data_IF_883575028125
#
_entry.id   IF_883575028125
#
_cell.length_a   1.000
_cell.length_b   1.000
_cell.length_c   1.000
_cell.angle_alpha   90.00
_cell.angle_beta   90.00
_cell.angle_gamma   90.00
#
_symmetry.space_group_name_H-M   'P 1'
#
loop_
_entity.id
_entity.type
_entity.pdbx_description
1 polymer ?
#
# COMPACT_ATOMS: atom_id res chain seq x y z
N UNK A 1 26.28 -21.62 -1.79
CA UNK A 1 25.65 -20.66 -2.38
C UNK A 1 25.79 -19.44 -1.17
N UNK A 2 25.71 -18.14 -1.51
CA UNK A 2 26.29 -16.96 -0.56
C UNK A 2 25.83 -15.70 -1.82
N UNK A 3 24.49 -15.67 -0.95
CA UNK A 3 23.75 -14.40 -1.41
C UNK A 3 24.21 -13.12 -1.23
N UNK A 4 24.27 -12.06 -1.79
CA UNK A 4 24.84 -10.76 -0.49
C UNK A 4 24.53 -9.58 -1.74
N UNK A 5 24.53 -8.37 -0.33
CA UNK A 5 23.81 -7.23 -1.21
C UNK A 5 24.45 -6.66 -2.18
N UNK A 6 25.09 -7.02 -3.31
CA UNK A 6 25.80 -6.76 -4.48
C UNK A 6 26.55 -5.65 -4.18
N UNK A 7 27.48 -5.06 -2.81
CA UNK A 7 28.38 -4.05 -3.34
C UNK A 7 29.14 -5.13 -3.52
N UNK A 8 30.44 -4.70 -4.40
CA UNK A 8 31.73 -5.33 -5.37
C UNK A 8 32.88 -5.81 -4.61
N UNK A 9 32.23 -6.81 -3.57
CA UNK A 9 33.55 -7.12 -2.98
C UNK A 9 32.87 -8.77 -2.20
N UNK A 10 32.68 -9.91 -2.64
CA UNK A 10 32.76 -11.31 -2.83
C UNK A 10 34.21 -11.66 -2.10
N UNK A 11 34.85 -10.89 -2.39
CA UNK A 11 36.54 -11.27 -1.53
C UNK A 11 36.62 -10.60 0.22
N UNK A 12 35.22 -9.45 0.31
CA UNK A 12 35.30 -9.00 1.56
C UNK A 12 34.50 -10.57 2.04
N UNK A 13 33.94 -11.51 1.87
CA UNK A 13 33.31 -12.26 2.41
C UNK A 13 34.20 -13.63 2.55
N UNK A 14 35.58 -13.72 1.87
CA UNK A 14 36.62 -14.67 1.93
C UNK A 14 37.37 -14.76 3.70
N UNK A 15 37.32 -14.08 3.68
CA UNK A 15 37.85 -14.23 5.29
C UNK A 15 36.92 -14.86 6.28
N UNK A 16 35.60 -14.93 6.26
CA UNK A 16 34.53 -14.94 6.92
C UNK A 16 33.96 -16.74 6.03
N UNK A 17 34.06 -17.11 4.88
CA UNK A 17 33.70 -17.80 4.80
C UNK A 17 34.37 -19.08 5.21
N UNK A 18 35.26 -19.75 5.91
CA UNK A 18 35.61 -20.60 6.36
C UNK A 18 34.53 -21.15 7.69
N UNK A 19 34.67 -20.27 8.19
CA UNK A 19 33.34 -19.88 9.67
C UNK A 19 31.88 -20.18 9.62
N UNK A 20 31.62 -19.84 8.20
CA UNK A 20 30.19 -20.29 7.57
C UNK A 20 30.17 -21.44 7.48
N UNK A 21 31.00 -22.24 6.50
CA UNK A 21 31.21 -23.60 6.32
C UNK A 21 31.54 -24.43 6.80
N UNK A 22 32.25 -23.94 8.15
CA UNK A 22 31.89 -24.65 9.41
C UNK A 22 30.77 -25.03 10.19
N UNK A 23 29.67 -24.10 9.69
CA UNK A 23 28.53 -24.56 10.49
C UNK A 23 27.55 -25.77 9.85
N UNK A 24 28.04 -26.12 8.90
CA UNK A 24 27.48 -27.55 8.42
C UNK A 24 26.19 -26.82 7.29
N UNK A 25 25.85 -25.75 6.77
CA UNK A 25 25.20 -25.33 5.68
C UNK A 25 25.86 -25.23 4.46
N UNK A 26 24.59 -24.99 3.64
CA UNK A 26 25.35 -25.47 2.37
C UNK A 26 24.97 -23.75 1.83
N UNK A 27 24.22 -22.93 2.10
CA UNK A 27 23.34 -21.89 1.61
C UNK A 27 23.08 -20.32 2.61
N UNK A 28 23.62 -19.34 2.41
CA UNK A 28 23.95 -18.33 3.09
C UNK A 28 23.07 -17.26 2.70
N UNK A 29 22.68 -16.16 3.02
CA UNK A 29 22.17 -14.83 2.58
C UNK A 29 23.37 -13.60 3.66
N UNK A 30 23.90 -12.71 3.23
CA UNK A 30 24.77 -12.05 3.74
C UNK A 30 24.06 -10.47 3.60
N UNK A 31 23.58 -9.90 4.42
CA UNK A 31 22.69 -8.79 4.57
C UNK A 31 23.28 -7.62 5.70
N UNK A 32 24.29 -6.58 4.92
CA UNK A 32 24.51 -5.70 6.14
C UNK A 32 25.69 -6.17 6.77
N UNK A 33 26.69 -6.98 6.52
CA UNK A 33 27.45 -8.52 7.31
C UNK A 33 26.80 -9.07 8.18
N UNK A 34 25.21 -9.15 8.04
CA UNK A 34 24.62 -10.34 9.37
C UNK A 34 24.34 -11.47 8.15
N UNK A 35 25.06 -13.09 8.68
CA UNK A 35 24.80 -13.95 8.13
C UNK A 35 23.51 -14.05 8.28
N UNK A 36 22.87 -14.55 7.16
CA UNK A 36 21.55 -15.99 7.54
C UNK A 36 21.18 -16.68 6.71
N UNK A 37 20.69 -17.73 7.54
CA UNK A 37 20.62 -19.04 7.17
C UNK A 37 19.23 -19.57 7.24
N UNK A 38 18.58 -19.81 5.58
CA UNK A 38 17.46 -20.34 5.31
C UNK A 38 16.87 -21.69 6.74
N UNK A 39 15.46 -21.79 7.18
CA UNK A 39 15.04 -22.97 7.69
C UNK A 39 13.94 -23.41 7.49
N UNK A 40 13.29 -24.69 6.87
CA UNK A 40 12.02 -24.47 7.39
C UNK A 40 11.69 -24.57 8.04
N UNK A 41 10.75 -24.00 8.20
CA UNK A 41 9.53 -23.73 9.42
C UNK A 41 8.12 -23.74 9.59
N UNK A 42 7.49 -24.16 10.57
CA UNK A 42 6.25 -24.21 10.49
C UNK A 42 5.59 -22.90 10.18
N UNK A 43 4.97 -22.68 9.64
CA UNK A 43 3.58 -20.90 9.25
C UNK A 43 2.90 -21.10 10.42
N UNK A 44 3.15 -20.20 11.48
CA UNK A 44 2.12 -19.68 12.45
C UNK A 44 1.91 -17.87 12.27
N UNK A 45 0.60 -18.31 11.46
CA UNK A 45 -0.01 -16.84 11.78
C UNK A 45 -0.59 -16.23 13.03
N UNK A 46 -0.37 -15.20 13.28
CA UNK A 46 -1.50 -14.65 14.34
C UNK A 46 -3.02 -14.98 14.12
N UNK A 47 -3.77 -15.48 14.92
CA UNK A 47 -5.08 -15.56 14.93
C UNK A 47 -6.10 -14.22 14.30
N UNK A 48 -5.50 -12.97 14.61
CA UNK A 48 -5.85 -11.30 14.24
C UNK A 48 -5.73 -11.53 12.85
N UNK A 49 -5.40 -12.35 12.06
CA UNK A 49 -4.69 -11.96 10.66
C UNK A 49 -4.88 -13.07 9.61
N UNK A 50 -6.38 -13.76 10.42
CA UNK A 50 -6.86 -14.78 9.91
C UNK A 50 -8.52 -14.11 9.29
N UNK A 51 -8.52 -14.35 7.89
CA UNK A 51 -10.03 -13.59 7.12
C UNK A 51 -11.14 -14.43 7.85
N UNK A 52 -12.11 -13.33 8.43
CA UNK A 52 -13.38 -13.81 8.71
C UNK A 52 -14.23 -15.01 7.43
N UNK A 53 -14.51 -15.86 7.62
CA UNK A 53 -14.97 -16.75 6.61
C UNK A 53 -16.72 -16.38 6.10
N UNK A 54 -16.94 -16.46 5.14
CA UNK A 54 -18.01 -15.77 4.89
C UNK A 54 -18.70 -14.41 4.75
N UNK A 55 -17.61 -13.72 5.30
CA UNK A 55 -18.39 -12.31 5.72
C UNK A 55 -16.76 -11.15 4.58
N UNK A 56 -17.29 -9.96 4.31
CA UNK A 56 -16.28 -9.43 3.77
C UNK A 56 -15.42 -8.45 5.07
N UNK A 57 -14.37 -7.99 4.90
CA UNK A 57 -13.83 -7.49 5.82
C UNK A 57 -12.66 -6.75 5.35
N UNK A 58 -12.30 -6.22 6.75
CA UNK A 58 -11.12 -4.94 6.44
C UNK A 58 -9.91 -5.03 7.92
N UNK A 59 -8.94 -4.66 7.16
CA UNK A 59 -7.43 -4.34 7.92
C UNK A 59 -8.07 -3.42 9.27
N UNK A 60 -8.06 -3.69 10.44
CA UNK A 60 -8.77 -2.67 11.52
C UNK A 60 -7.71 -3.12 12.62
N UNK A 61 -7.71 -1.89 13.88
CA UNK A 61 -6.98 -2.44 15.08
C UNK A 61 -7.48 -2.78 16.04
N UNK A 62 -7.54 -3.78 17.19
CA UNK A 62 -8.40 -3.76 18.43
C UNK A 62 -7.67 -2.65 19.23
N UNK A 63 -6.63 -1.67 19.16
CA UNK A 63 -6.23 -1.20 19.84
C UNK A 63 -4.86 -0.41 19.09
N UNK A 64 -4.57 1.09 18.90
CA UNK A 64 -3.68 2.22 18.45
C UNK A 64 -1.84 1.43 19.37
N UNK A 65 -1.17 1.52 18.93
CA UNK A 65 0.67 2.12 19.40
C UNK A 65 1.15 0.61 19.40
N UNK A 66 0.90 -0.46 18.56
CA UNK A 66 1.37 -1.76 18.40
C UNK A 66 0.41 -1.94 17.09
N UNK A 67 1.74 -2.47 16.34
CA UNK A 67 1.45 -3.51 15.22
C UNK A 67 0.77 -5.03 15.56
N UNK A 68 0.90 -5.32 16.63
CA UNK A 68 0.31 -7.05 17.31
C UNK A 68 -0.98 -6.39 17.38
N UNK A 69 -1.47 -5.51 17.16
CA UNK A 69 -3.14 -5.28 17.28
C UNK A 69 -3.65 -5.23 16.32
N UNK A 70 -3.07 -5.49 15.19
CA UNK A 70 -3.95 -5.36 13.69
C UNK A 70 -4.74 -6.95 13.52
N UNK A 71 -5.92 -6.53 12.84
CA UNK A 71 -6.58 -7.66 13.08
C UNK A 71 -7.63 -7.38 11.43
N UNK A 72 -8.19 -8.44 10.67
CA UNK A 72 -9.06 -8.56 10.00
C UNK A 72 -9.99 -8.56 10.79
N UNK A 73 -10.99 -7.52 10.93
CA UNK A 73 -12.30 -7.08 11.17
C UNK A 73 -13.14 -7.52 10.71
N UNK A 74 -14.35 -7.70 10.58
CA UNK A 74 -15.59 -8.09 9.42
C UNK A 74 -16.25 -6.75 9.31
N UNK A 75 -16.71 -6.59 7.67
CA UNK A 75 -17.04 -5.11 7.80
C UNK A 75 -18.50 -5.69 6.26
N UNK A 76 -19.57 -5.96 7.40
CA UNK A 76 -20.15 -6.28 6.62
C UNK A 76 -21.37 -4.89 5.70
N UNK A 77 -21.19 -3.74 6.47
CA UNK A 77 -21.70 -2.87 5.92
C UNK A 77 -21.05 -2.31 4.35
N UNK A 78 -20.58 -2.68 3.96
CA UNK A 78 -19.98 -2.38 2.24
C UNK A 78 -20.76 -3.09 1.55
N UNK A 79 -21.81 -4.51 1.99
CA UNK A 79 -22.77 -4.85 0.99
C UNK A 79 -24.23 -4.16 1.13
N UNK A 80 -24.14 -3.07 2.16
CA UNK A 80 -25.25 -2.38 2.10
C UNK A 80 -26.00 -1.71 0.45
N UNK A 81 -27.08 -1.21 0.29
CA UNK A 81 -27.57 -0.97 -0.81
C UNK A 81 -26.86 0.38 -0.82
N UNK A 82 -26.33 0.39 -2.02
CA UNK A 82 -25.19 1.77 -2.53
C UNK A 82 -26.19 3.17 -2.52
N UNK A 83 -25.72 3.88 -2.03
CA UNK A 83 -26.07 5.91 -2.35
C UNK A 83 -26.04 5.94 -3.68
N UNK A 84 -26.60 7.00 -3.80
CA UNK A 84 -26.75 7.33 -5.51
C UNK A 84 -25.65 7.13 -6.04
N UNK A 85 -24.30 8.11 -5.62
CA UNK A 85 -23.38 8.69 -6.28
C UNK A 85 -21.65 7.30 -5.65
N UNK A 86 -22.25 6.09 -5.09
CA UNK A 86 -21.66 4.74 -5.12
C UNK A 86 -21.71 4.12 -5.44
N UNK A 87 -20.03 3.82 -5.43
CA UNK A 87 -19.33 2.31 -6.29
C UNK A 87 -18.77 1.46 -5.39
N UNK A 88 -19.25 0.36 -5.39
CA UNK A 88 -18.84 -1.17 -4.71
C UNK A 88 -17.28 -1.49 -5.84
N UNK A 89 -16.42 -1.84 -5.12
CA UNK A 89 -15.32 -2.38 -5.83
C UNK A 89 -14.89 -3.38 -5.20
N UNK A 90 -14.90 -4.76 -6.09
CA UNK A 90 -13.91 -5.79 -5.64
C UNK A 90 -12.25 -5.39 -5.49
N UNK A 91 -11.55 -5.39 -4.86
CA UNK A 91 -10.29 -4.64 -4.56
C UNK A 91 -8.97 -5.82 -4.97
N UNK A 92 -8.44 -5.82 -5.86
CA UNK A 92 -7.21 -6.13 -6.43
C UNK A 92 -5.70 -5.83 -5.64
N UNK A 93 -5.27 -4.24 -5.72
CA UNK A 93 -4.58 -3.69 -4.81
C UNK A 93 -5.01 -2.46 -3.82
N UNK A 94 -4.01 -2.12 -3.33
CA UNK A 94 -4.05 -1.34 -2.13
C UNK A 94 -3.00 -0.81 -1.66
N UNK A 95 -3.12 0.62 -1.93
CA UNK A 95 -1.66 1.68 -1.84
C UNK A 95 -1.32 1.96 -0.21
N UNK A 96 -0.26 1.25 0.42
CA UNK A 96 0.63 1.59 1.84
C UNK A 96 0.99 2.75 1.94
N UNK A 97 0.60 3.86 3.01
CA UNK A 97 0.84 5.04 2.67
C UNK A 97 1.67 5.41 4.40
N UNK A 98 2.58 6.01 4.63
CA UNK A 98 3.02 6.50 5.78
C UNK A 98 2.07 6.82 6.96
N UNK A 99 0.66 7.85 6.56
CA UNK A 99 -0.10 8.02 7.59
C UNK A 99 -0.77 6.50 7.86
N UNK A 100 -0.84 5.69 7.06
CA UNK A 100 -1.15 4.37 7.89
C UNK A 100 -0.65 3.12 9.01
N UNK A 101 0.63 3.53 8.53
CA UNK A 101 1.44 3.08 9.98
C UNK A 101 1.90 3.72 11.16
N UNK A 102 1.45 5.13 11.12
CA UNK A 102 1.10 6.41 11.96
C UNK A 102 0.12 6.06 12.48
N UNK A 103 -1.32 5.73 12.01
CA UNK A 103 -2.83 5.34 12.66
C UNK A 103 -2.02 3.77 13.67
N UNK A 104 -1.82 3.25 12.58
CA UNK A 104 -1.67 2.14 13.72
C UNK A 104 -0.59 2.02 14.89
N UNK A 105 0.40 3.02 14.89
CA UNK A 105 1.02 3.17 16.02
C UNK A 105 0.53 4.18 17.26
N UNK A 106 -0.54 4.78 16.50
CA UNK A 106 -1.11 5.70 17.84
C UNK A 106 -0.70 6.94 17.74
N UNK A 107 -0.19 7.26 16.65
CA UNK A 107 1.35 8.48 16.59
C UNK A 107 0.37 9.63 15.16
N UNK A 108 -0.60 9.12 14.74
CA UNK A 108 -1.06 10.00 13.72
C UNK A 108 -2.32 11.31 14.40
N UNK A 109 -2.02 12.40 14.21
CA UNK A 109 -2.86 13.49 15.12
C UNK A 109 -3.94 13.83 14.49
N UNK A 110 -5.03 13.34 15.54
CA UNK A 110 -7.02 13.83 15.30
C UNK A 110 -7.03 12.06 14.82
N UNK A 111 -8.16 12.38 14.38
CA UNK A 111 -9.05 10.68 13.53
C UNK A 111 -8.53 10.86 12.87
N UNK A 112 -7.67 9.59 12.31
CA UNK A 112 -7.24 9.36 10.94
C UNK A 112 -8.53 8.12 10.09
N UNK A 113 -9.70 8.07 10.75
CA UNK A 113 -10.68 7.47 9.72
C UNK A 113 -10.23 6.11 9.82
N UNK A 114 -10.47 5.04 8.52
CA UNK A 114 -9.93 3.70 8.15
C UNK A 114 -8.82 4.04 7.76
N UNK A 115 -7.88 2.73 7.90
CA UNK A 115 -6.99 2.69 6.99
C UNK A 115 -6.82 1.73 5.56
N UNK A 116 -5.69 2.46 4.76
CA UNK A 116 -6.19 2.13 3.18
C UNK A 116 -6.78 3.48 2.96
N UNK A 117 -5.88 4.22 2.08
CA UNK A 117 -6.63 5.52 1.61
C UNK A 117 -6.78 5.21 0.05
N UNK A 118 -6.49 3.98 -0.98
CA UNK A 118 -5.86 4.26 -1.99
C UNK A 118 -6.46 2.75 -2.39
N UNK A 119 -7.17 2.23 -3.35
CA UNK A 119 -7.23 1.57 -3.98
C UNK A 119 -7.27 1.20 -5.57
N UNK A 120 -7.12 0.16 -6.33
CA UNK A 120 -7.62 -0.15 -7.42
C UNK A 120 -7.88 -1.50 -7.61
N UNK A 121 -9.25 -1.61 -8.23
CA UNK A 121 -9.95 -2.89 -8.10
C UNK A 121 -11.09 -2.93 -9.54
N UNK A 122 -12.16 -3.59 -9.49
CA UNK A 122 -13.26 -3.90 -10.36
C UNK A 122 -14.20 -3.43 -10.10
N UNK A 123 -15.21 -2.51 -10.45
CA UNK A 123 -16.41 -2.07 -9.86
C UNK A 123 -17.34 -3.59 -10.20
N UNK A 124 -18.55 -3.86 -9.10
CA UNK A 124 -19.28 -4.62 -9.34
C UNK A 124 -20.55 -4.54 -9.09
N UNK A 125 -20.67 -3.00 -8.70
CA UNK A 125 -21.67 -2.64 -8.53
C UNK A 125 -21.65 -1.14 -8.28
N UNK A 126 -22.57 -0.19 -8.71
CA UNK A 126 -23.29 1.52 -8.95
C UNK A 126 -24.05 1.93 -8.70
N UNK A 127 -24.36 2.88 -7.73
CA UNK A 127 -25.50 3.90 -7.08
C UNK A 127 -26.39 4.32 -8.33
N UNK A 128 -27.61 4.34 -8.24
CA UNK A 128 -28.60 5.16 -9.13
C UNK A 128 -28.45 6.33 -10.10
N UNK A 129 -27.23 6.85 -9.78
CA UNK A 129 -27.45 7.95 -10.09
C UNK A 129 -25.72 8.35 -10.45
N UNK A 130 -25.00 7.10 -10.52
CA UNK A 130 -23.74 6.90 -11.19
C UNK A 130 -23.86 6.76 -12.96
N UNK A 131 -23.09 7.45 -13.51
CA UNK A 131 -23.48 7.28 -15.01
C UNK A 131 -22.05 7.22 -15.68
N UNK A 132 -20.94 7.72 -15.25
CA UNK A 132 -19.68 7.26 -15.11
C UNK A 132 -19.21 5.90 -15.49
N UNK A 133 -19.09 5.08 -14.17
CA UNK A 133 -18.35 3.96 -14.37
C UNK A 133 -19.70 2.96 -14.48
N UNK A 134 -19.74 1.02 -14.81
CA UNK A 134 -20.26 0.56 -14.59
C UNK A 134 -19.54 -1.00 -14.44
N UNK A 135 -20.27 -2.20 -13.80
CA UNK A 135 -19.89 -3.28 -13.56
C UNK A 135 -19.26 -3.40 -14.19
N UNK A 136 -17.73 -3.87 -13.88
CA UNK A 136 -16.53 -4.78 -14.74
C UNK A 136 -15.32 -3.44 -14.83
N UNK A 137 -15.73 -2.26 -14.72
CA UNK A 137 -14.95 -1.56 -15.12
C UNK A 137 -13.68 -1.66 -13.95
N UNK A 138 -12.43 -1.59 -14.19
CA UNK A 138 -10.98 -1.31 -13.72
C UNK A 138 -11.29 0.26 -13.21
N UNK A 139 -11.23 0.60 -11.76
CA UNK A 139 -10.66 1.54 -11.58
C UNK A 139 -9.63 1.45 -10.41
N UNK A 140 -9.25 2.92 -10.44
CA UNK A 140 -8.18 3.70 -8.80
C UNK A 140 -8.55 4.40 -8.85
N UNK A 141 -8.44 4.72 -6.95
CA UNK A 141 -8.45 6.04 -6.91
C UNK A 141 -8.71 6.26 -5.29
N UNK A 142 -8.74 7.37 -4.43
CA UNK A 142 -8.90 7.50 -3.02
C UNK A 142 -10.70 6.58 -2.11
N UNK A 143 -10.41 5.85 -1.46
CA UNK A 143 -11.38 5.04 -0.93
C UNK A 143 -11.58 5.22 0.53
N UNK A 144 -12.38 4.75 1.31
CA UNK A 144 -11.98 5.11 2.57
C UNK A 144 -12.45 3.42 3.10
N UNK A 145 -11.31 2.85 3.42
CA UNK A 145 -10.91 1.61 4.13
C UNK A 145 -10.44 0.35 3.20
N UNK A 146 -9.30 0.76 2.34
CA UNK A 146 -9.00 0.11 0.85
C UNK A 146 -8.17 -0.90 1.63
N UNK A 147 -7.91 -1.19 2.77
CA UNK A 147 -7.29 -2.70 3.27
C UNK A 147 -8.08 -3.81 3.30
N UNK A 148 -9.24 -4.54 2.67
CA UNK A 148 -10.31 -5.20 2.19
C UNK A 148 -10.65 -5.45 1.13
N UNK A 149 -11.24 -6.62 0.81
CA UNK A 149 -11.24 -7.44 -0.64
C UNK A 149 -12.69 -6.58 -1.31
N UNK A 150 -13.52 -5.81 -0.32
CA UNK A 150 -14.11 -5.17 -0.92
C UNK A 150 -14.73 -3.55 -0.60
N UNK A 151 -14.58 -2.70 -0.84
CA UNK A 151 -14.76 -1.50 -0.77
C UNK A 151 -15.63 -0.24 -1.18
N UNK A 152 -16.62 0.86 -0.74
CA UNK A 152 -17.46 0.89 -1.58
C UNK A 152 -16.84 2.58 -1.34
N UNK A 153 -16.83 3.63 -2.73
CA UNK A 153 -16.43 4.82 -2.21
C UNK A 153 -17.28 5.89 -3.64
N UNK A 154 -17.55 6.87 -3.39
CA UNK A 154 -17.69 7.82 -4.19
C UNK A 154 -16.66 7.97 -5.60
N UNK A 155 -17.84 7.70 -6.76
CA UNK A 155 -16.98 7.69 -8.39
C UNK A 155 -16.58 8.69 -8.51
N UNK A 156 -16.67 9.98 -7.86
CA UNK A 156 -16.18 11.26 -8.27
C UNK A 156 -14.47 11.54 -7.39
N UNK A 157 -14.30 10.37 -6.87
CA UNK A 157 -12.67 9.82 -6.52
C UNK A 157 -12.10 9.19 -7.21
N UNK A 158 -12.97 8.48 -8.00
CA UNK A 158 -12.23 7.56 -8.94
C UNK A 158 -11.82 7.60 -10.13
N UNK A 159 -11.01 6.93 -10.82
CA UNK A 159 -10.75 7.24 -12.10
C UNK A 159 -10.85 5.78 -12.37
N UNK A 160 -10.94 5.45 -14.22
CA UNK A 160 -10.62 3.83 -14.71
C UNK A 160 -9.27 3.85 -15.23
N UNK A 161 -8.48 2.59 -14.46
CA UNK A 161 -7.13 1.85 -15.19
C UNK A 161 -6.85 2.34 -16.06
N UNK A 162 -5.69 2.82 -16.49
CA UNK A 162 -5.15 3.02 -18.29
C UNK A 162 -5.13 1.26 -18.45
N UNK A 163 -5.90 0.93 -19.92
CA UNK A 163 -5.52 -0.69 -20.40
C UNK A 163 -4.03 -1.00 -20.03
N UNK A 164 -3.05 0.05 -20.23
CA UNK A 164 -1.34 -0.31 -20.01
C UNK A 164 -0.98 -0.62 -18.67
N UNK A 165 -1.39 -0.50 -17.29
CA UNK A 165 -1.48 -0.55 -16.01
C UNK A 165 -2.07 -1.73 -15.81
N UNK A 166 -0.78 -2.26 -14.84
CA UNK A 166 -1.38 -3.26 -13.79
C UNK A 166 -2.32 -2.73 -12.45
N UNK A 167 -3.08 -3.61 -11.99
CA UNK A 167 -3.99 -3.12 -10.69
C UNK A 167 -2.84 -2.22 -9.72
N UNK A 168 -1.96 -3.07 -9.16
CA UNK A 168 -0.90 -2.44 -8.81
C UNK A 168 -0.17 -1.31 -8.86
N UNK A 169 0.51 -1.00 -10.13
CA UNK A 169 0.83 0.09 -10.55
C UNK A 169 -0.09 0.87 -10.28
N UNK A 170 -1.79 1.36 -10.79
CA UNK A 170 -2.70 1.90 -10.51
C UNK A 170 -2.64 1.78 -8.97
N UNK A 171 -2.73 1.16 -8.15
CA UNK A 171 -2.98 1.06 -6.57
C UNK A 171 -1.91 1.63 -6.20
N UNK A 172 -0.49 2.43 -6.72
CA UNK A 172 0.23 3.20 -6.28
C UNK A 172 0.51 4.57 -6.49
N UNK A 173 -1.00 4.86 -7.66
CA UNK A 173 -0.67 6.34 -7.84
C UNK A 173 -1.39 7.52 -7.64
N UNK A 174 -2.91 7.33 -6.53
CA UNK A 174 -3.50 7.82 -6.29
C UNK A 174 -3.38 9.52 -5.38
N UNK A 175 -3.23 8.57 -4.28
CA UNK A 175 -2.51 9.53 -2.85
C UNK A 175 -1.66 10.63 -3.22
N UNK A 176 -0.45 9.82 -3.48
CA UNK A 176 0.95 10.36 -3.52
C UNK A 176 0.73 11.63 -4.92
N UNK A 177 0.46 11.17 -6.14
CA UNK A 177 -0.06 12.32 -7.24
C UNK A 177 -0.90 13.27 -7.04
N UNK A 178 -2.30 12.90 -6.16
CA UNK A 178 -3.08 14.05 -5.53
C UNK A 178 -2.46 14.74 -4.96
N UNK A 179 -1.83 14.55 -3.87
CA UNK A 179 -1.02 15.29 -3.11
C UNK A 179 -0.05 16.54 -3.89
N UNK A 180 1.21 15.52 -4.33
CA UNK A 180 2.04 16.47 -5.22
C UNK A 180 1.17 17.68 -5.84
N UNK A 181 0.22 16.98 -6.88
CA UNK A 181 -0.36 18.39 -7.90
C UNK A 181 -1.48 19.36 -6.99
N UNK A 182 -2.00 18.70 -5.86
CA UNK A 182 -2.97 19.91 -5.41
C UNK A 182 -1.81 20.64 -4.76
N UNK A 183 -0.37 19.94 -4.13
CA UNK A 183 0.03 21.23 -3.47
C UNK A 183 0.94 22.34 -4.93
N UNK A 184 1.32 21.70 -5.53
CA UNK A 184 2.31 22.34 -6.82
C UNK A 184 1.03 23.39 -7.07
N UNK A 185 -0.41 22.87 -7.93
CA UNK A 185 -1.08 23.86 -8.70
C UNK A 185 -1.70 24.32 -7.53
N UNK A 186 -2.68 23.97 -6.60
CA UNK A 186 -3.58 24.50 -6.27
C UNK A 186 -3.49 25.32 -4.57
N UNK A 187 -2.27 24.92 -4.05
CA UNK A 187 -1.34 25.86 -2.88
C UNK A 187 -0.47 26.89 -3.31
N UNK A 188 0.48 26.69 -4.07
CA UNK A 188 1.63 26.98 -4.28
C UNK A 188 1.50 28.30 -5.80
N UNK A 189 0.94 27.52 -6.52
CA UNK A 189 0.60 27.98 -8.22
C UNK A 189 1.67 28.17 -8.64
N UNK A 190 2.79 26.67 -8.49
CA UNK A 190 3.85 26.81 -9.17
C UNK A 190 3.94 27.18 -10.79
N UNK A 191 5.06 28.05 -11.58
CA UNK A 191 5.52 27.91 -12.59
C UNK A 191 6.30 27.53 -13.11
N UNK A 192 6.12 27.27 -14.77
CA UNK A 192 7.72 26.83 -15.42
C UNK A 192 8.73 28.15 -15.21
N UNK A 193 10.05 27.55 -14.79
CA UNK A 193 11.39 28.28 -14.73
C UNK A 193 11.17 28.83 -12.81
N UNK A 194 10.29 28.28 -12.09
CA UNK A 194 10.53 28.18 -10.41
C UNK A 194 11.44 26.86 -10.06
N UNK A 195 11.90 27.10 -9.00
CA UNK A 195 12.54 25.70 -8.56
C UNK A 195 12.18 25.58 -6.90
N UNK A 196 12.18 24.43 -6.75
CA UNK A 196 11.15 23.76 -5.71
C UNK A 196 11.73 22.94 -4.72
N UNK A 197 12.23 23.02 -3.39
CA UNK A 197 13.06 21.87 -2.54
C UNK A 197 11.84 20.40 -2.18
N UNK A 198 12.15 19.78 -2.33
CA UNK A 198 11.30 18.50 -2.31
C UNK A 198 12.12 17.72 -1.22
N UNK A 199 11.48 17.65 0.18
CA UNK A 199 12.07 16.37 0.98
C UNK A 199 11.95 15.32 0.34
N UNK A 200 12.51 14.08 0.84
CA UNK A 200 12.14 12.76 1.00
C UNK A 200 11.80 12.67 -0.39
N UNK A 201 12.94 13.10 -1.50
CA UNK A 201 12.74 12.34 -2.98
C UNK A 201 12.70 11.04 -3.37
N UNK A 202 13.01 10.10 -2.47
CA UNK A 202 13.31 8.80 -2.69
C UNK A 202 11.52 7.99 -2.25
N UNK A 203 11.10 8.64 -1.69
CA UNK A 203 9.74 8.54 -1.14
C UNK A 203 8.40 8.52 -1.74
N UNK A 204 7.19 7.98 -1.64
CA UNK A 204 6.17 7.89 -2.56
C UNK A 204 5.73 9.52 -3.06
N UNK A 205 5.38 9.96 -2.40
CA UNK A 205 5.51 11.80 -2.45
C UNK A 205 6.31 12.49 -3.38
N UNK A 206 7.33 12.03 -2.58
CA UNK A 206 8.76 12.77 -3.40
C UNK A 206 9.13 12.67 -4.68
N UNK A 207 8.88 10.97 -5.21
CA UNK A 207 9.07 10.83 -6.46
C UNK A 207 7.74 11.58 -7.18
N UNK A 208 6.44 11.70 -6.49
CA UNK A 208 5.52 11.78 -8.02
C UNK A 208 6.11 13.75 -7.59
N UNK A 209 6.46 14.05 -7.09
CA UNK A 209 6.59 15.58 -6.74
C UNK A 209 7.41 15.67 -7.98
N UNK A 210 8.53 15.18 -8.00
CA UNK A 210 9.95 15.17 -8.66
C UNK A 210 9.67 15.11 -10.22
N UNK A 211 8.45 13.88 -10.59
CA UNK A 211 8.10 13.77 -11.69
C UNK A 211 7.11 15.22 -12.44
N UNK A 212 6.38 15.70 -11.26
CA UNK A 212 5.86 16.65 -11.35
C UNK A 212 6.31 18.12 -11.62
N UNK A 213 7.67 18.31 -11.42
CA UNK A 213 8.37 19.79 -11.00
C UNK A 213 9.17 19.02 -12.38
N UNK A 214 9.19 18.45 -13.70
CA UNK A 214 10.03 18.05 -14.44
C UNK A 214 9.13 18.81 -15.62
#
# INVERSE_FOLDING_TARGET
LVDHDGRDDVLALLPDLPALLATGDAQFAVREGTVRVGRLDRLATGVGLLPPVDVPWRLDTTGKGTLDNLVLAPCPEVLQPLGDHEVRIDVDATGLNFRDVLNALGMYPGESGPMGTEAAGVVTAVGPAVTGLRPGDRVFGTVPGGFGPVVVADEHYLARVPDTWTQQQAASVPLVFLTALYAFRDLAGLRAGESVLVHAGAGGVGMAAVQLAR
#
